data_IF_603476121571
#
_entry.id   IF_603476121571
#
_cell.length_a   1.000
_cell.length_b   1.000
_cell.length_c   1.000
_cell.angle_alpha   90.00
_cell.angle_beta   90.00
_cell.angle_gamma   90.00
#
_symmetry.space_group_name_H-M   'P 1'
#
loop_
_entity.id
_entity.type
_entity.pdbx_description
1 polymer ?
#
# COMPACT_ATOMS: atom_id res chain seq x y z
N UNK A 1 12.66 0.41 -9.50
CA UNK A 1 11.92 1.42 -10.05
C UNK A 1 10.80 1.02 -11.18
N UNK A 2 9.72 1.16 -10.72
CA UNK A 2 8.72 1.15 -12.18
C UNK A 2 8.13 2.06 -12.95
N UNK A 3 7.86 1.74 -14.26
CA UNK A 3 7.26 2.66 -15.20
C UNK A 3 6.46 3.60 -14.72
N UNK A 4 5.84 3.33 -13.61
CA UNK A 4 4.73 4.29 -12.98
C UNK A 4 5.00 5.17 -11.94
N UNK A 5 6.59 4.42 -11.32
CA UNK A 5 6.60 5.20 -10.21
C UNK A 5 7.68 6.27 -10.76
N UNK A 6 8.06 6.65 -11.71
CA UNK A 6 8.90 7.38 -12.78
C UNK A 6 7.92 8.49 -13.11
N UNK A 7 6.48 8.52 -13.23
CA UNK A 7 5.48 9.56 -13.94
C UNK A 7 4.85 10.13 -12.33
N UNK A 8 5.42 9.43 -11.52
CA UNK A 8 4.94 10.56 -10.09
C UNK A 8 5.74 11.98 -9.76
N UNK A 9 5.87 12.81 -9.86
CA UNK A 9 6.15 14.06 -9.35
C UNK A 9 7.14 14.16 -7.90
N UNK A 10 7.48 12.78 -7.60
CA UNK A 10 8.15 13.01 -6.15
C UNK A 10 8.86 14.21 -6.12
N UNK A 11 9.98 14.70 -6.51
CA UNK A 11 10.83 15.66 -6.76
C UNK A 11 9.98 16.86 -6.04
N UNK A 12 8.57 17.31 -6.25
CA UNK A 12 7.92 18.40 -6.19
C UNK A 12 7.32 18.38 -4.25
N UNK A 13 7.05 16.77 -3.85
CA UNK A 13 6.47 16.08 -2.61
C UNK A 13 7.93 16.63 -1.62
N UNK A 14 7.40 17.16 -0.75
CA UNK A 14 8.48 16.80 0.42
C UNK A 14 8.70 15.72 1.08
N UNK A 15 10.11 15.53 1.06
CA UNK A 15 10.38 14.09 2.00
C UNK A 15 9.75 13.55 2.70
N UNK A 16 9.11 14.20 4.16
CA UNK A 16 8.64 14.18 4.78
C UNK A 16 6.17 13.57 4.06
N UNK A 17 6.27 14.37 3.32
CA UNK A 17 4.85 14.03 2.52
C UNK A 17 4.60 13.07 1.47
N UNK A 18 6.05 12.55 1.05
CA UNK A 18 5.91 11.54 0.26
C UNK A 18 4.79 9.96 0.58
N UNK A 19 4.45 9.83 -0.58
CA UNK A 19 3.29 8.10 -0.55
C UNK A 19 4.49 7.24 0.02
N UNK A 20 4.36 6.27 0.58
CA UNK A 20 4.61 5.27 0.77
C UNK A 20 4.07 3.77 0.46
N UNK A 21 4.14 3.08 0.10
CA UNK A 21 3.82 1.66 -0.15
C UNK A 21 4.12 0.62 0.99
N UNK A 22 3.14 0.15 1.68
CA UNK A 22 3.28 -0.07 2.80
C UNK A 22 2.91 -1.97 2.64
N UNK A 23 2.32 -2.18 1.99
CA UNK A 23 2.04 -3.73 1.50
C UNK A 23 1.91 -3.74 -0.31
N UNK A 24 2.69 -4.76 -0.85
CA UNK A 24 3.28 -4.54 -2.07
C UNK A 24 2.55 -6.45 -2.68
N UNK A 25 1.83 -6.27 -3.77
CA UNK A 25 1.56 -7.41 -4.46
C UNK A 25 2.84 -8.29 -4.78
N UNK A 26 3.38 -9.39 -4.80
CA UNK A 26 4.24 -10.19 -5.03
C UNK A 26 4.75 -10.29 -6.70
N UNK A 27 5.71 -10.95 -7.24
CA UNK A 27 5.21 -11.15 -8.40
C UNK A 27 4.38 -11.88 -9.36
N UNK A 28 3.98 -12.13 -9.85
CA UNK A 28 3.41 -12.64 -10.86
C UNK A 28 2.99 -14.44 -10.58
N UNK A 29 4.22 -14.94 -10.77
CA UNK A 29 4.34 -16.11 -10.29
C UNK A 29 4.45 -16.43 -8.95
N UNK A 30 4.10 -15.32 -8.04
CA UNK A 30 4.19 -15.87 -6.43
C UNK A 30 2.60 -15.07 -6.17
N UNK A 31 2.23 -14.87 -7.26
CA UNK A 31 0.58 -14.63 -6.61
C UNK A 31 -0.30 -15.88 -6.50
N UNK A 32 0.02 -16.80 -7.41
CA UNK A 32 -1.37 -18.28 -7.31
C UNK A 32 -1.06 -18.83 -5.82
N UNK A 33 -2.27 -18.28 -5.01
CA UNK A 33 -2.00 -19.32 -3.81
C UNK A 33 -3.19 -20.33 -3.82
N UNK A 34 -4.10 -20.44 -4.64
CA UNK A 34 -5.25 -20.91 -4.32
C UNK A 34 -6.05 -21.29 -6.25
N UNK A 35 -5.06 -20.48 -7.16
CA UNK A 35 -5.73 -21.17 -8.98
C UNK A 35 -7.07 -20.55 -9.39
N UNK A 36 -7.68 -19.15 -8.57
CA UNK A 36 -9.00 -18.71 -8.49
C UNK A 36 -8.23 -17.16 -9.33
N UNK A 37 -7.05 -16.84 -9.35
CA UNK A 37 -6.44 -15.58 -9.80
C UNK A 37 -6.41 -15.19 -11.09
N UNK A 38 -7.54 -14.38 -11.72
CA UNK A 38 -8.05 -13.96 -13.02
C UNK A 38 -6.72 -12.56 -13.26
N UNK A 39 -6.68 -12.73 -13.81
CA UNK A 39 -5.75 -11.25 -14.31
C UNK A 39 -4.10 -10.58 -13.20
N UNK A 40 -3.67 -11.87 -13.15
CA UNK A 40 -2.62 -11.49 -12.17
C UNK A 40 -1.08 -11.17 -12.85
N UNK A 41 -1.14 -10.53 -14.19
CA UNK A 41 -0.31 -9.30 -14.29
C UNK A 41 -0.49 -8.22 -14.31
N UNK A 42 -2.20 -7.61 -14.11
CA UNK A 42 -2.16 -6.38 -13.52
C UNK A 42 -1.86 -6.04 -12.32
N UNK A 43 -1.85 -6.60 -11.73
CA UNK A 43 -2.09 -6.04 -10.18
C UNK A 43 -0.29 -6.75 -9.65
N UNK A 44 0.45 -7.66 -10.26
CA UNK A 44 1.96 -8.19 -9.87
C UNK A 44 2.98 -6.89 -10.13
N UNK A 45 3.17 -6.81 -8.69
CA UNK A 45 4.01 -5.58 -7.95
C UNK A 45 3.12 -4.48 -7.72
N UNK A 46 2.39 -4.74 -8.09
CA UNK A 46 1.19 -3.05 -7.34
C UNK A 46 1.20 -3.03 -6.26
N UNK A 47 1.38 -1.63 -5.70
CA UNK A 47 0.93 -1.68 -4.45
C UNK A 47 -0.62 -1.57 -3.87
N UNK A 48 -0.15 -2.74 -2.77
CA UNK A 48 -2.16 -3.39 -2.24
C UNK A 48 -2.08 -2.43 -1.31
N UNK A 49 -1.61 -1.63 -0.29
CA UNK A 49 -1.64 -0.86 0.48
C UNK A 49 -0.54 0.45 0.28
N UNK A 50 -1.06 1.40 0.33
CA UNK A 50 -0.24 2.85 -0.13
C UNK A 50 -0.70 3.89 1.64
N UNK A 51 0.29 4.49 1.80
CA UNK A 51 -0.01 5.29 3.28
C UNK A 51 0.43 6.77 2.77
N UNK A 52 -0.35 7.73 2.79
CA UNK A 52 -0.35 9.14 1.90
C UNK A 52 -0.15 9.88 3.33
N UNK A 53 1.02 10.90 4.07
CA UNK A 53 1.37 11.58 5.06
C UNK A 53 -0.16 12.60 4.11
N UNK A 54 -0.85 13.84 4.95
CA UNK A 54 -1.83 14.85 4.61
C UNK A 54 -1.76 15.75 5.99
N UNK A 55 -1.23 16.86 5.65
CA UNK A 55 -1.03 17.78 7.03
C UNK A 55 -0.36 17.08 8.21
N UNK A 56 -1.34 16.82 9.44
CA UNK A 56 -0.85 16.48 10.11
C UNK A 56 -1.53 14.64 10.52
N UNK A 57 -2.33 14.14 9.59
CA UNK A 57 -2.92 12.92 9.42
C UNK A 57 -2.14 12.28 8.23
N UNK A 58 -2.97 11.25 7.83
CA UNK A 58 -2.57 9.95 6.82
C UNK A 58 -4.25 9.53 6.36
N UNK A 59 -3.62 9.34 4.86
CA UNK A 59 -4.78 9.01 3.75
C UNK A 59 -4.02 7.31 3.62
N UNK A 60 -4.89 6.32 4.05
CA UNK A 60 -4.83 4.97 3.92
C UNK A 60 -5.28 4.19 2.89
N UNK A 61 -4.74 3.77 2.02
CA UNK A 61 -5.43 3.51 0.13
C UNK A 61 -5.32 1.25 -0.02
N UNK A 62 -6.58 1.18 -0.16
CA UNK A 62 -6.85 -0.25 -0.54
C UNK A 62 -6.94 -0.07 -1.25
N UNK A 63 -6.43 -0.92 -2.38
CA UNK A 63 -6.36 -1.81 -3.79
C UNK A 63 -7.66 -2.60 -3.70
N UNK A 64 -8.08 -3.58 -2.38
CA UNK A 64 -8.67 -4.39 -2.56
C UNK A 64 -9.93 -3.94 -1.79
N UNK A 65 -11.07 -4.47 -1.55
CA UNK A 65 -12.38 -4.24 -0.01
C UNK A 65 -11.59 -4.57 0.92
N UNK A 66 -11.06 -4.25 1.71
CA UNK A 66 -11.05 -4.85 3.03
C UNK A 66 -12.30 -5.39 3.84
N UNK A 67 -13.27 -4.72 3.65
CA UNK A 67 -14.84 -4.94 4.33
C UNK A 67 -15.77 -5.62 3.65
N UNK A 68 -15.38 -6.53 2.71
CA UNK A 68 -16.61 -7.00 1.78
C UNK A 68 -16.88 -8.34 2.84
N UNK A 69 -18.21 -8.60 2.42
CA UNK A 69 -18.42 -10.24 2.85
C UNK A 69 -18.03 -11.16 2.32
N UNK A 70 -17.52 -11.91 3.33
CA UNK A 70 -17.12 -13.38 2.68
C UNK A 70 -15.51 -13.10 2.59
N UNK A 71 -14.82 -11.56 2.99
CA UNK A 71 -13.42 -11.91 3.10
C UNK A 71 -13.00 -12.32 4.25
N UNK A 72 -11.36 -12.71 4.19
CA UNK A 72 -10.52 -13.31 4.69
C UNK A 72 -10.05 -12.54 6.26
N UNK A 73 -9.91 -13.49 7.44
CA UNK A 73 -9.57 -12.94 8.77
C UNK A 73 -8.03 -11.89 8.50
N UNK A 74 -7.42 -12.47 7.18
CA UNK A 74 -6.32 -11.50 7.25
C UNK A 74 -6.52 -10.02 6.85
N UNK A 75 -7.66 -9.59 5.80
CA UNK A 75 -7.79 -8.56 5.49
C UNK A 75 -8.23 -7.83 6.12
N UNK A 76 -8.77 -8.10 7.22
CA UNK A 76 -9.50 -7.31 8.29
C UNK A 76 -8.46 -6.27 8.67
N UNK A 77 -7.24 -7.16 9.15
CA UNK A 77 -6.73 -6.72 9.97
C UNK A 77 -5.40 -5.52 8.67
N UNK A 78 -5.85 -5.33 7.86
CA UNK A 78 -5.49 -4.13 7.28
C UNK A 78 -6.20 -3.02 7.56
N UNK A 79 -7.31 -3.03 7.54
CA UNK A 79 -8.10 -1.56 8.13
C UNK A 79 -7.80 -2.13 9.87
N UNK A 80 -7.66 -2.86 10.62
CA UNK A 80 -7.76 -2.85 11.93
C UNK A 80 -6.77 -2.32 12.27
N UNK A 81 -5.09 -2.69 12.37
CA UNK A 81 -4.25 -2.06 12.16
C UNK A 81 -4.06 -0.19 11.89
N UNK A 82 -4.42 0.03 11.03
CA UNK A 82 -4.81 1.30 10.42
C UNK A 82 -5.38 2.41 11.84
N UNK A 83 -6.26 1.64 12.01
CA UNK A 83 -7.06 2.43 12.94
C UNK A 83 -6.59 2.32 14.40
N UNK A 84 -5.95 0.66 14.92
CA UNK A 84 -5.75 0.65 16.36
C UNK A 84 -4.25 1.77 16.35
N UNK A 85 -3.50 1.79 15.09
CA UNK A 85 -2.30 2.62 15.57
C UNK A 85 -2.50 4.01 14.75
N UNK A 86 -3.15 4.52 14.35
CA UNK A 86 -3.74 5.34 13.90
C UNK A 86 -2.89 7.00 13.73
N UNK A 87 -1.85 6.85 15.12
CA UNK A 87 -1.28 8.17 16.00
C UNK A 87 0.16 7.49 15.34
N UNK A 88 0.50 6.40 14.88
CA UNK A 88 1.74 5.41 14.32
C UNK A 88 2.03 5.35 13.15
N UNK A 89 1.10 5.23 12.05
CA UNK A 89 1.07 4.95 10.63
C UNK A 89 2.22 5.69 10.25
N UNK A 90 2.89 6.32 10.89
CA UNK A 90 5.00 6.52 9.94
C UNK A 90 5.70 5.79 10.59
N UNK A 91 5.51 4.62 11.55
CA UNK A 91 6.48 3.99 11.73
C UNK A 91 7.21 3.36 10.74
N UNK A 92 8.48 3.33 11.12
CA UNK A 92 9.48 2.59 10.02
C UNK A 92 9.62 3.51 8.89
N UNK A 93 9.60 4.36 8.68
CA UNK A 93 9.85 5.39 7.95
C UNK A 93 11.12 5.91 7.99
N UNK A 94 12.13 5.62 6.36
CA UNK A 94 13.29 6.20 6.02
C UNK A 94 12.90 7.45 5.95
N UNK A 95 13.53 8.66 6.11
CA UNK A 95 13.33 9.74 5.26
C UNK A 95 14.75 9.89 4.41
N UNK A 96 15.07 9.55 3.33
CA UNK A 96 16.02 10.38 2.21
C UNK A 96 16.19 11.44 2.79
N UNK A 97 17.36 11.56 3.62
CA UNK A 97 18.34 12.44 3.59
C UNK A 97 19.35 12.95 2.44
N UNK A 98 18.86 14.42 2.07
CA UNK A 98 19.62 14.41 0.66
C UNK A 98 21.25 13.63 0.53
#
# INVERSE_FOLDING_TARGET
MTEEQRRNPIYVIPPAQRPRTVLRYGDEKELLVSGLLEGAGDIAKHPAVVDVPVEKGHVVLFSNNPVWRGETLGSYFLVFNAILNFDQLGAGRTLDTE
#
